data_IF_385947439176
#
_entry.id   IF_385947439176
#
_cell.length_a   1.000
_cell.length_b   1.000
_cell.length_c   1.000
_cell.angle_alpha   90.00
_cell.angle_beta   90.00
_cell.angle_gamma   90.00
#
_symmetry.space_group_name_H-M   'P 1'
#
loop_
_entity.id
_entity.type
_entity.pdbx_description
1 polymer ?
#
# COMPACT_ATOMS: atom_id res chain seq x y z
N UNK A 1 -5.77 18.62 33.40
CA UNK A 1 -6.30 17.31 33.05
C UNK A 1 -5.29 16.46 32.60
N UNK A 2 -5.05 15.63 33.79
CA UNK A 2 -3.82 15.23 34.01
C UNK A 2 -2.95 14.24 32.97
N UNK A 3 -1.76 14.37 32.31
CA UNK A 3 -1.03 13.82 31.73
C UNK A 3 -0.16 12.17 32.98
N UNK A 4 -1.34 11.30 32.67
CA UNK A 4 -0.39 9.93 33.47
C UNK A 4 1.20 9.63 32.82
N UNK A 5 2.05 10.40 33.91
CA UNK A 5 3.35 10.24 33.92
C UNK A 5 3.21 8.46 34.12
N UNK A 6 3.37 7.33 33.72
CA UNK A 6 3.49 6.10 34.09
C UNK A 6 4.98 5.54 34.22
N UNK A 7 5.35 5.61 35.74
CA UNK A 7 7.06 5.39 36.00
C UNK A 7 6.97 3.65 35.72
N UNK A 8 8.47 3.54 34.75
CA UNK A 8 8.22 2.01 33.83
C UNK A 8 9.03 1.20 35.02
N UNK A 9 7.96 0.28 35.21
CA UNK A 9 8.27 -0.88 35.67
C UNK A 9 9.03 -2.29 35.04
N UNK A 10 10.36 -2.73 35.25
CA UNK A 10 11.24 -3.76 34.76
C UNK A 10 10.35 -4.83 34.01
N UNK A 11 9.12 -5.18 34.28
CA UNK A 11 8.15 -6.48 33.74
C UNK A 11 7.49 -5.89 32.22
N UNK A 12 7.92 -4.75 31.87
CA UNK A 12 7.48 -4.57 30.12
C UNK A 12 8.60 -5.24 28.95
N UNK A 13 9.70 -5.26 29.96
CA UNK A 13 10.74 -5.15 28.20
C UNK A 13 10.19 -7.06 27.80
N UNK A 14 10.21 -7.94 28.63
CA UNK A 14 9.67 -9.65 28.14
C UNK A 14 8.76 -8.93 27.58
N UNK A 15 7.59 -8.28 27.12
CA UNK A 15 6.13 -8.60 25.96
C UNK A 15 7.43 -7.75 24.85
N UNK A 16 7.87 -6.75 24.95
CA UNK A 16 8.30 -6.07 23.67
C UNK A 16 9.27 -7.05 22.77
N UNK A 17 10.13 -7.84 23.47
CA UNK A 17 11.33 -8.23 22.84
C UNK A 17 10.46 -9.79 22.20
N UNK A 18 9.23 -9.86 22.99
CA UNK A 18 8.22 -11.30 22.35
C UNK A 18 7.71 -10.54 21.27
N UNK A 19 7.44 -9.31 20.97
CA UNK A 19 6.13 -9.31 19.99
C UNK A 19 7.67 -8.81 18.46
N UNK A 20 8.32 -7.86 18.90
CA UNK A 20 9.35 -7.85 17.99
C UNK A 20 10.03 -9.24 17.14
N UNK A 21 10.49 -9.84 18.09
CA UNK A 21 10.86 -11.23 17.57
C UNK A 21 9.82 -11.99 16.79
N UNK A 22 8.39 -11.63 17.18
CA UNK A 22 6.67 -12.51 16.54
C UNK A 22 7.19 -11.64 15.62
N UNK A 23 6.86 -10.41 15.00
CA UNK A 23 6.64 -9.83 14.18
C UNK A 23 8.07 -10.60 12.88
N UNK A 24 9.18 -10.35 13.23
CA UNK A 24 10.23 -11.24 12.49
C UNK A 24 9.78 -12.42 12.14
N UNK A 25 9.62 -13.33 13.45
CA UNK A 25 9.47 -15.02 13.07
C UNK A 25 8.38 -15.16 12.31
N UNK A 26 7.24 -14.80 11.64
CA UNK A 26 6.01 -14.33 11.65
C UNK A 26 6.18 -13.79 10.17
N UNK A 27 7.10 -12.53 10.25
CA UNK A 27 7.62 -11.96 8.80
C UNK A 27 6.58 -12.24 7.14
N UNK A 28 6.95 -13.87 6.77
CA UNK A 28 5.93 -14.44 5.98
C UNK A 28 4.59 -14.52 5.91
N UNK A 29 4.19 -14.39 7.24
CA UNK A 29 2.06 -14.22 7.33
C UNK A 29 2.20 -13.07 8.05
N UNK A 30 2.64 -11.89 7.94
CA UNK A 30 2.99 -10.75 8.90
C UNK A 30 1.14 -10.40 9.19
N UNK A 31 0.58 -10.80 7.73
CA UNK A 31 -0.93 -10.10 7.76
C UNK A 31 -1.99 -11.02 8.59
N UNK A 32 -1.67 -12.45 8.55
CA UNK A 32 -2.48 -13.22 9.92
C UNK A 32 -1.88 -13.44 10.82
N UNK A 33 -0.87 -12.79 11.60
CA UNK A 33 -0.20 -12.59 12.50
C UNK A 33 -0.57 -11.41 13.29
N UNK A 34 -0.99 -10.45 12.57
CA UNK A 34 -1.32 -9.00 12.83
C UNK A 34 -3.37 -9.07 13.25
N UNK A 35 -3.61 -9.85 12.46
CA UNK A 35 -4.79 -10.20 12.62
C UNK A 35 -5.28 -10.83 13.66
N UNK A 36 -4.28 -11.99 13.92
CA UNK A 36 -4.60 -12.98 14.94
C UNK A 36 -4.61 -11.94 16.60
N UNK A 37 -3.50 -11.15 16.70
CA UNK A 37 -3.27 -9.85 17.49
C UNK A 37 -3.99 -9.30 17.82
N UNK A 38 -5.02 -8.33 16.77
CA UNK A 38 -6.01 -7.81 16.80
C UNK A 38 -7.14 -8.81 17.66
N UNK A 39 -7.53 -9.58 17.21
CA UNK A 39 -8.71 -10.39 17.39
C UNK A 39 -8.44 -11.01 19.28
N UNK A 40 -7.05 -10.90 19.56
CA UNK A 40 -6.93 -11.01 21.18
C UNK A 40 -7.21 -10.16 22.07
N UNK A 41 -6.47 -8.75 21.10
CA UNK A 41 -6.93 -7.64 21.76
C UNK A 41 -7.93 -6.84 21.39
N UNK A 42 -8.85 -7.26 21.22
CA UNK A 42 -10.47 -6.71 21.14
C UNK A 42 -10.42 -5.35 19.86
N UNK A 43 -9.32 -5.44 19.26
CA UNK A 43 -9.53 -4.86 18.24
C UNK A 43 -8.23 -3.53 18.31
N UNK A 44 -7.63 -3.56 19.41
CA UNK A 44 -6.52 -2.12 19.31
C UNK A 44 -5.56 -2.79 19.96
N UNK A 45 -4.32 -2.79 19.73
CA UNK A 45 -2.94 -3.07 20.32
C UNK A 45 -1.90 -1.85 20.07
N UNK A 46 -0.86 -1.45 21.25
CA UNK A 46 0.00 -0.91 20.85
C UNK A 46 1.69 -1.76 20.72
N UNK A 47 2.04 -1.05 19.78
CA UNK A 47 3.74 -1.03 19.61
C UNK A 47 4.56 -0.50 19.93
N UNK A 48 5.41 -0.86 21.01
CA UNK A 48 6.62 -0.03 21.49
C UNK A 48 7.72 -0.13 20.58
N UNK A 49 8.30 -0.13 19.57
CA UNK A 49 9.86 -0.31 19.29
C UNK A 49 10.63 -0.48 20.31
N UNK A 50 11.79 -0.62 19.35
CA UNK A 50 13.46 0.14 20.40
C UNK A 50 13.24 1.28 20.61
N UNK A 51 14.09 1.74 21.91
CA UNK A 51 14.21 2.94 22.42
C UNK A 51 14.89 3.59 21.68
N UNK A 52 15.99 3.50 20.38
CA UNK A 52 16.44 4.32 20.08
C UNK A 52 15.70 4.36 18.76
N UNK A 53 14.56 3.95 17.93
CA UNK A 53 13.89 4.15 16.79
C UNK A 53 13.04 4.47 16.82
N UNK A 54 12.38 4.94 17.83
CA UNK A 54 11.19 5.67 18.25
C UNK A 54 9.84 5.30 17.55
N UNK A 55 9.79 3.89 17.44
CA UNK A 55 8.50 3.46 16.55
C UNK A 55 7.48 2.76 17.07
N UNK A 56 6.75 3.68 18.36
CA UNK A 56 5.42 3.54 18.55
C UNK A 56 4.40 3.61 17.54
N UNK A 57 3.58 2.42 17.75
CA UNK A 57 2.51 2.50 16.49
C UNK A 57 1.56 2.04 17.46
N UNK A 58 -0.28 2.42 16.82
CA UNK A 58 -1.09 2.07 17.56
C UNK A 58 -1.49 1.40 16.27
N UNK A 59 -1.71 0.02 16.28
CA UNK A 59 -2.81 -0.80 15.41
C UNK A 59 -4.14 -0.99 16.11
N UNK A 60 -5.00 -0.48 15.09
CA UNK A 60 -6.72 -0.84 14.91
C UNK A 60 -6.92 -1.46 14.27
N UNK A 61 -8.13 -2.29 14.33
CA UNK A 61 -9.36 -2.31 13.76
C UNK A 61 -10.39 -1.94 13.97
N UNK A 62 -10.78 -1.28 14.87
CA UNK A 62 -11.83 -0.26 15.69
C UNK A 62 -12.31 0.42 14.56
N UNK A 63 -13.85 0.51 14.31
CA UNK A 63 -14.36 1.20 13.05
C UNK A 63 -14.72 1.87 13.75
N UNK A 64 -14.56 2.64 15.07
CA UNK A 64 -14.26 4.39 15.95
C UNK A 64 -13.78 4.85 15.19
N UNK A 65 -12.25 4.40 15.80
CA UNK A 65 -10.75 5.35 15.46
C UNK A 65 -10.64 4.86 14.14
N UNK A 66 -10.78 3.67 13.55
CA UNK A 66 -10.99 3.81 11.90
C UNK A 66 -11.23 4.78 11.17
N UNK A 67 -12.78 5.21 11.75
CA UNK A 67 -13.39 6.57 11.22
C UNK A 67 -13.04 7.55 11.98
N UNK A 68 -12.51 7.78 12.52
CA UNK A 68 -11.68 8.81 13.49
C UNK A 68 -10.43 9.26 12.14
N UNK A 69 -9.49 8.46 12.09
CA UNK A 69 -8.64 8.43 11.58
C UNK A 69 -8.51 8.86 10.19
N UNK A 70 -9.47 8.12 9.42
CA UNK A 70 -8.99 8.10 7.95
C UNK A 70 -10.27 9.41 6.94
N UNK A 71 -11.28 9.63 8.08
CA UNK A 71 -12.66 10.99 8.23
C UNK A 71 -12.29 11.59 8.57
N UNK A 72 -13.30 11.80 10.27
CA UNK A 72 -13.09 12.80 11.21
C UNK A 72 -11.64 13.82 11.47
N UNK A 73 -10.40 13.13 11.33
CA UNK A 73 -9.76 14.13 11.93
C UNK A 73 -8.38 13.59 11.22
N UNK A 74 -8.92 13.20 9.62
CA UNK A 74 -7.57 12.87 8.88
C UNK A 74 -6.47 14.09 8.53
N UNK A 75 -6.48 15.51 8.89
CA UNK A 75 -5.40 16.29 8.96
C UNK A 75 -4.29 15.78 9.82
N UNK A 76 -4.39 15.45 10.73
CA UNK A 76 -4.11 15.00 11.95
C UNK A 76 -2.84 14.16 12.16
N UNK A 77 -3.29 13.22 11.02
CA UNK A 77 -2.48 11.71 10.87
C UNK A 77 -1.80 11.94 9.39
N UNK A 78 -0.59 12.51 9.49
CA UNK A 78 -0.02 12.84 8.12
C UNK A 78 0.82 11.47 8.18
N UNK A 79 1.00 10.92 6.91
CA UNK A 79 2.06 9.51 6.56
C UNK A 79 3.36 9.64 6.73
N UNK A 80 4.01 11.56 7.09
CA UNK A 80 5.08 11.95 7.23
C UNK A 80 6.06 11.73 6.47
N UNK A 81 7.63 11.51 6.85
CA UNK A 81 8.97 11.69 5.65
C UNK A 81 9.18 10.52 5.57
N UNK A 82 9.05 9.43 6.72
CA UNK A 82 9.28 7.82 6.02
C UNK A 82 8.61 7.41 5.26
N UNK A 83 7.56 7.29 5.23
CA UNK A 83 6.14 6.84 3.73
C UNK A 83 7.28 7.64 2.38
N UNK A 84 7.50 8.60 2.71
CA UNK A 84 7.79 9.53 1.84
C UNK A 84 8.75 8.74 0.97
N UNK A 85 10.29 8.58 2.07
CA UNK A 85 11.57 7.55 1.51
C UNK A 85 11.06 6.50 1.10
N UNK A 86 10.34 5.71 1.30
CA UNK A 86 9.57 4.13 0.96
C UNK A 86 8.95 4.21 -0.34
N UNK A 87 8.29 5.59 -0.74
CA UNK A 87 7.34 5.37 -1.33
C UNK A 87 7.91 6.90 -2.64
N UNK A 88 9.34 6.92 -2.76
CA UNK A 88 9.70 8.06 -3.25
C UNK A 88 10.07 7.71 -4.97
N UNK A 89 9.75 6.44 -5.05
CA UNK A 89 9.63 5.95 -6.58
C UNK A 89 8.22 7.37 -7.40
N UNK A 90 7.22 7.54 -6.04
CA UNK A 90 5.66 8.08 -6.74
C UNK A 90 5.89 9.03 -6.53
N UNK A 91 7.18 10.31 -6.51
CA UNK A 91 7.20 11.58 -6.39
C UNK A 91 6.48 11.87 -5.75
N UNK A 92 6.35 13.26 -6.06
CA UNK A 92 4.69 14.19 -5.19
C UNK A 92 3.47 13.86 -5.89
N UNK A 93 3.21 12.11 -6.21
CA UNK A 93 1.91 11.86 -6.46
C UNK A 93 1.06 11.91 -5.29
N UNK A 94 -0.57 11.77 -5.72
CA UNK A 94 -1.42 11.68 -4.54
C UNK A 94 -1.03 10.73 -3.58
N UNK A 95 -0.47 9.85 -3.80
CA UNK A 95 -0.29 8.65 -2.32
C UNK A 95 0.90 9.33 -1.70
N UNK A 96 1.67 10.04 -2.05
CA UNK A 96 2.75 10.05 -1.22
C UNK A 96 3.02 11.40 -0.51
N UNK A 97 2.23 12.39 -0.66
CA UNK A 97 2.20 14.10 -0.27
C UNK A 97 1.39 13.88 1.00
N UNK A 98 1.20 14.94 1.76
CA UNK A 98 0.21 15.12 2.63
C UNK A 98 -0.35 16.28 2.79
N UNK A 99 -1.47 16.61 3.64
CA UNK A 99 -1.92 18.32 3.74
C UNK A 99 -3.07 18.49 2.40
N UNK A 100 -2.49 20.07 2.38
CA UNK A 100 -3.04 20.87 0.89
C UNK A 100 -2.96 20.49 -0.02
N UNK A 101 -1.59 20.04 -0.31
CA UNK A 101 -1.16 19.15 -2.02
C UNK A 101 -1.87 17.79 -2.19
N UNK A 102 -2.21 17.12 -1.04
CA UNK A 102 -2.77 15.80 -1.44
C UNK A 102 -4.49 15.86 -1.41
N UNK A 103 -4.42 17.36 -0.45
CA UNK A 103 -6.50 17.52 -0.81
C UNK A 103 -6.49 17.99 -2.15
N UNK A 104 -5.42 19.27 -2.81
CA UNK A 104 -5.66 19.39 -4.37
C UNK A 104 -5.80 18.17 -5.29
N UNK A 105 -4.85 17.23 -5.22
CA UNK A 105 -4.58 15.78 -6.15
C UNK A 105 -6.15 15.07 -5.87
N UNK A 106 -6.12 14.64 -4.61
CA UNK A 106 -7.52 14.34 -4.20
C UNK A 106 -8.99 14.74 -5.23
N UNK A 107 -9.33 15.96 -4.64
CA UNK A 107 -10.01 16.95 -5.25
C UNK A 107 -9.84 16.43 -6.87
N UNK A 108 -8.54 17.25 -7.74
CA UNK A 108 -8.73 16.74 -9.14
C UNK A 108 -8.63 15.27 -9.56
N UNK A 109 -7.90 14.39 -8.91
CA UNK A 109 -8.01 13.07 -9.55
C UNK A 109 -9.80 12.35 -9.09
N UNK A 110 -10.23 12.67 -7.84
CA UNK A 110 -11.76 12.21 -7.68
C UNK A 110 -12.84 12.51 -8.65
N UNK A 111 -12.50 14.00 -8.91
CA UNK A 111 -13.02 15.03 -10.28
C UNK A 111 -13.23 14.11 -11.63
N UNK A 112 -11.71 14.00 -11.76
CA UNK A 112 -11.44 13.35 -12.96
C UNK A 112 -12.04 12.04 -13.34
N UNK A 113 -11.68 11.02 -11.72
CA UNK A 113 -12.48 9.14 -12.13
C UNK A 113 -13.89 9.15 -12.39
N UNK A 114 -14.32 10.62 -11.18
CA UNK A 114 -15.97 10.59 -11.18
C UNK A 114 -16.66 11.07 -12.78
N UNK A 115 -15.63 11.96 -14.18
CA UNK A 115 -15.96 12.26 -14.91
C UNK A 115 -16.62 11.54 -15.79
N UNK A 116 -17.73 12.21 -16.34
CA UNK A 116 -18.51 10.45 -17.76
C UNK A 116 -17.63 9.91 -18.64
N UNK A 117 -16.75 11.07 -18.69
CA UNK A 117 -15.78 10.57 -20.60
C UNK A 117 -14.60 9.75 -19.75
N UNK A 118 -14.07 9.61 -18.94
CA UNK A 118 -13.35 8.82 -17.74
C UNK A 118 -14.09 7.42 -17.85
N UNK A 119 -14.98 7.06 -17.63
CA UNK A 119 -15.74 5.73 -16.95
C UNK A 119 -15.67 5.75 -18.52
N UNK A 120 -16.09 6.29 -19.64
CA UNK A 120 -16.52 5.43 -21.23
C UNK A 120 -15.28 5.29 -21.81
N UNK A 121 -14.11 5.75 -21.34
CA UNK A 121 -12.37 5.63 -21.77
C UNK A 121 -12.14 3.88 -20.71
N UNK A 122 -12.14 3.95 -19.85
CA UNK A 122 -11.95 3.05 -19.11
C UNK A 122 -12.85 2.34 -19.31
N UNK A 123 -14.11 1.94 -19.61
CA UNK A 123 -14.74 0.44 -19.81
C UNK A 123 -13.82 0.74 -21.96
N UNK A 124 -14.07 1.62 -22.44
CA UNK A 124 -13.43 0.83 -24.12
C UNK A 124 -12.14 0.32 -24.13
N UNK A 125 -11.63 0.61 -23.23
CA UNK A 125 -9.87 0.58 -23.07
C UNK A 125 -10.16 -0.71 -22.57
N UNK A 126 -10.75 -1.17 -21.65
CA UNK A 126 -10.59 -2.43 -20.95
C UNK A 126 -11.03 -3.56 -21.78
N UNK A 127 -12.29 -2.92 -22.68
CA UNK A 127 -12.95 -4.09 -23.32
C UNK A 127 -11.51 -4.10 -24.47
N UNK A 128 -11.25 -3.63 -24.94
CA UNK A 128 -10.21 -3.50 -26.32
C UNK A 128 -9.22 -4.03 -25.86
N UNK A 129 -8.88 -4.54 -24.70
CA UNK A 129 -7.80 -5.09 -23.72
C UNK A 129 -8.59 -6.35 -23.76
N UNK A 130 -9.09 -6.82 -23.43
CA UNK A 130 -9.94 -8.24 -23.12
C UNK A 130 -10.02 -8.29 -24.85
N UNK A 131 -10.68 -7.69 -25.30
CA UNK A 131 -11.14 -8.92 -27.29
C UNK A 131 -9.95 -8.78 -28.15
N UNK A 132 -8.79 -8.43 -27.74
CA UNK A 132 -7.49 -8.10 -28.41
C UNK A 132 -6.44 -8.27 -28.19
N UNK A 133 -6.24 -8.98 -26.58
CA UNK A 133 -5.12 -9.08 -25.80
C UNK A 133 -5.34 -10.56 -25.00
N UNK A 134 -6.48 -10.46 -24.21
CA UNK A 134 -6.71 -11.53 -23.03
C UNK A 134 -7.33 -12.66 -23.64
N UNK A 135 -8.15 -12.43 -24.44
CA UNK A 135 -9.21 -14.04 -25.11
C UNK A 135 -8.32 -14.41 -25.84
N UNK A 136 -8.03 -13.71 -27.13
CA UNK A 136 -6.68 -14.41 -28.41
C UNK A 136 -5.32 -15.01 -27.49
N UNK A 137 -5.43 -14.68 -26.63
CA UNK A 137 -4.35 -15.08 -26.18
C UNK A 137 -4.54 -16.47 -24.80
N UNK A 138 -5.83 -16.61 -24.41
CA UNK A 138 -6.39 -17.83 -23.72
C UNK A 138 -6.93 -18.68 -24.91
N UNK A 139 -7.20 -17.90 -25.82
CA UNK A 139 -7.84 -19.44 -26.56
C UNK A 139 -6.70 -19.86 -27.67
N UNK A 140 -5.67 -19.56 -28.10
CA UNK A 140 -4.29 -19.95 -28.25
C UNK A 140 -4.21 -21.16 -27.52
N UNK A 141 -3.87 -20.30 -25.86
CA UNK A 141 -2.96 -21.18 -25.05
C UNK A 141 -3.87 -22.65 -24.37
N UNK A 142 -5.21 -21.95 -24.80
CA UNK A 142 -6.07 -23.63 -24.17
C UNK A 142 -5.86 -25.23 -25.37
N UNK A 143 -5.75 -24.58 -26.82
CA UNK A 143 -5.00 -25.40 -27.53
C UNK A 143 -3.31 -26.50 -27.15
N UNK A 144 -2.73 -25.33 -26.47
CA UNK A 144 -1.16 -25.95 -26.06
C UNK A 144 -0.77 -26.66 -24.69
N UNK A 145 -2.10 -26.67 -23.83
CA UNK A 145 -2.23 -27.44 -22.79
C UNK A 145 -1.27 -27.23 -21.53
N UNK A 146 -0.35 -26.71 -21.70
CA UNK A 146 0.75 -25.77 -20.89
C UNK A 146 0.42 -25.60 -19.57
N UNK A 147 0.65 -25.32 -18.41
CA UNK A 147 0.30 -24.72 -17.01
C UNK A 147 0.64 -22.98 -17.46
N UNK A 148 -0.12 -22.17 -17.17
CA UNK A 148 -0.69 -20.75 -17.08
C UNK A 148 0.14 -19.92 -15.69
N UNK A 149 0.44 -19.29 -16.02
CA UNK A 149 1.15 -17.91 -14.54
C UNK A 149 0.08 -17.36 -14.74
N UNK A 150 -1.30 -17.24 -14.02
CA UNK A 150 -2.24 -16.27 -14.23
C UNK A 150 -2.43 -15.06 -13.33
N UNK A 151 -0.96 -15.08 -12.80
CA UNK A 151 -0.30 -14.01 -12.03
C UNK A 151 0.17 -12.67 -12.93
N UNK A 152 1.16 -13.45 -13.95
CA UNK A 152 1.97 -12.66 -15.23
C UNK A 152 0.86 -11.79 -15.70
N UNK A 153 -0.28 -13.24 -16.32
CA UNK A 153 -0.94 -12.37 -17.52
C UNK A 153 -2.00 -11.43 -16.68
N UNK A 154 -2.68 -11.41 -15.66
CA UNK A 154 -3.41 -10.24 -14.71
C UNK A 154 -2.47 -9.03 -14.73
N UNK A 155 -1.32 -9.22 -14.48
CA UNK A 155 -0.11 -7.94 -14.40
C UNK A 155 -0.22 -7.36 -15.87
N UNK A 156 0.23 -8.21 -17.12
CA UNK A 156 0.20 -7.58 -18.26
C UNK A 156 -1.08 -6.70 -18.74
N UNK A 157 -1.99 -7.50 -18.54
CA UNK A 157 -3.65 -7.23 -18.76
C UNK A 157 -3.93 -5.52 -17.80
N UNK A 158 -3.15 -5.93 -16.90
CA UNK A 158 -3.45 -4.31 -15.94
C UNK A 158 -2.25 -3.02 -16.46
N UNK A 159 -1.09 -3.64 -16.89
CA UNK A 159 -0.64 -3.08 -17.66
C UNK A 159 -1.11 -2.20 -18.58
N UNK A 160 -1.55 -3.11 -19.53
CA UNK A 160 -1.72 -2.85 -21.06
C UNK A 160 -3.09 -1.57 -20.98
N UNK A 161 -4.21 -1.68 -20.09
CA UNK A 161 -4.88 -1.60 -20.07
C UNK A 161 -5.13 -0.06 -19.21
N UNK A 162 -4.34 -0.23 -18.41
CA UNK A 162 -3.68 1.62 -17.69
C UNK A 162 -3.12 2.08 -18.47
N UNK A 163 -2.15 1.60 -19.56
CA UNK A 163 -1.51 2.46 -20.41
C UNK A 163 -2.25 3.04 -21.33
N UNK A 164 -3.11 2.05 -22.00
CA UNK A 164 -4.33 2.47 -22.69
C UNK A 164 -4.95 3.92 -22.31
N UNK A 165 -5.60 3.82 -21.14
CA UNK A 165 -6.24 4.65 -20.25
C UNK A 165 -5.69 6.18 -20.21
N UNK A 166 -4.39 5.54 -19.75
CA UNK A 166 -3.34 6.94 -18.91
C UNK A 166 -3.06 7.66 -20.13
N UNK A 167 -1.93 7.01 -20.97
CA UNK A 167 -0.61 7.36 -21.83
C UNK A 167 -1.32 7.25 -23.55
N UNK A 168 -2.66 6.41 -23.92
CA UNK A 168 -3.34 6.63 -25.22
C UNK A 168 -2.18 5.48 -25.56
N UNK A 169 -1.62 4.75 -25.13
CA UNK A 169 -0.26 3.87 -25.90
C UNK A 169 -0.41 2.62 -25.43
N UNK A 170 -0.71 1.40 -26.53
CA UNK A 170 -0.83 -0.01 -25.96
C UNK A 170 0.98 -0.88 -26.53
N UNK A 171 1.36 -0.86 -24.97
CA UNK A 171 2.25 -1.62 -24.70
C UNK A 171 2.57 -3.18 -25.54
N UNK A 172 1.21 -3.96 -25.57
CA UNK A 172 0.99 -5.03 -26.03
C UNK A 172 1.54 -6.23 -25.70
N UNK A 173 1.53 -5.99 -24.00
CA UNK A 173 2.67 -6.76 -23.58
C UNK A 173 1.90 -8.32 -22.92
N UNK A 174 0.53 -8.18 -22.91
CA UNK A 174 0.00 -9.39 -23.24
C UNK A 174 -0.66 -9.61 -24.71
N UNK A 175 0.54 -10.47 -25.20
CA UNK A 175 -0.20 -11.07 -26.29
C UNK A 175 0.40 -12.40 -26.53
N UNK A 176 -0.01 -13.15 -27.51
CA UNK A 176 0.50 -15.07 -27.80
C UNK A 176 2.06 -15.11 -27.68
N UNK A 177 2.61 -14.63 -27.84
CA UNK A 177 4.80 -14.79 -27.73
C UNK A 177 5.31 -13.98 -26.19
N UNK A 178 4.08 -13.67 -25.80
CA UNK A 178 4.29 -12.68 -24.46
C UNK A 178 5.85 -12.34 -24.30
N UNK A 179 5.96 -11.19 -24.99
CA UNK A 179 6.93 -10.44 -25.04
C UNK A 179 8.12 -9.61 -24.33
N UNK A 180 8.89 -9.88 -23.78
CA UNK A 180 9.61 -9.03 -23.25
C UNK A 180 9.78 -7.39 -23.11
N UNK A 181 8.82 -6.95 -22.37
CA UNK A 181 8.35 -5.14 -22.22
C UNK A 181 9.40 -4.37 -20.65
N UNK A 182 10.23 -3.55 -21.43
CA UNK A 182 11.33 -3.33 -19.88
C UNK A 182 10.48 -2.51 -18.48
N UNK A 183 9.51 -1.63 -19.50
CA UNK A 183 8.65 -1.14 -18.64
C UNK A 183 7.64 -1.82 -17.58
N UNK A 184 6.83 -2.79 -18.07
CA UNK A 184 6.05 -3.47 -17.65
C UNK A 184 6.62 -4.59 -16.70
N UNK A 185 8.07 -4.81 -16.93
CA UNK A 185 9.09 -5.52 -15.59
C UNK A 185 9.24 -4.75 -14.87
N UNK A 186 9.44 -3.31 -15.33
CA UNK A 186 9.98 -2.98 -13.93
C UNK A 186 8.99 -2.48 -12.97
N UNK A 187 7.79 -2.13 -13.53
CA UNK A 187 6.50 -2.01 -13.44
C UNK A 187 6.07 -3.11 -11.93
N UNK A 188 6.04 -4.13 -12.94
CA UNK A 188 6.07 -5.61 -12.19
C UNK A 188 6.95 -5.75 -11.07
N UNK A 189 8.03 -5.24 -10.98
CA UNK A 189 9.21 -5.78 -9.59
C UNK A 189 9.18 -3.99 -8.98
N UNK A 190 8.48 -3.31 -9.01
CA UNK A 190 8.09 -2.02 -8.08
C UNK A 190 6.94 -2.46 -7.38
N UNK A 191 5.78 -3.39 -8.03
CA UNK A 191 4.74 -3.64 -7.42
C UNK A 191 5.17 -4.48 -6.10
N UNK A 192 5.66 -5.51 -6.86
CA UNK A 192 6.00 -6.37 -5.95
C UNK A 192 6.90 -6.29 -4.42
N UNK A 193 8.22 -5.04 -4.53
CA UNK A 193 9.02 -4.26 -3.81
C UNK A 193 7.63 -3.79 -2.73
N UNK A 194 6.53 -3.34 -3.02
CA UNK A 194 5.71 -2.61 -2.34
C UNK A 194 5.25 -3.36 -1.31
N UNK A 195 4.60 -4.64 -1.82
CA UNK A 195 3.82 -5.70 -1.58
C UNK A 195 5.07 -6.24 0.13
N UNK A 196 6.06 -6.31 -0.87
CA UNK A 196 7.28 -7.01 0.14
C UNK A 196 8.00 -5.94 1.66
N UNK A 197 7.63 -4.45 1.75
CA UNK A 197 7.89 -3.74 2.44
C UNK A 197 6.83 -3.56 3.75
N UNK A 198 6.47 -4.53 3.34
CA UNK A 198 5.39 -4.65 5.11
C UNK A 198 6.51 -4.87 6.12
N UNK A 199 6.15 -4.78 7.78
CA UNK A 199 7.09 -3.80 8.21
C UNK A 199 8.40 -4.22 8.94
N UNK A 200 9.16 -4.46 7.99
CA UNK A 200 10.44 -5.21 8.53
C UNK A 200 11.42 -4.27 8.75
N UNK A 201 10.75 -3.48 7.11
CA UNK A 201 11.72 -2.67 6.55
C UNK A 201 11.43 -1.23 6.81
N UNK A 202 10.28 -0.57 7.61
CA UNK A 202 9.91 0.39 8.18
C UNK A 202 10.62 1.09 9.31
N UNK A 203 11.90 0.05 9.81
CA UNK A 203 12.77 0.66 11.31
C UNK A 203 13.41 1.72 11.04
N UNK A 204 13.26 2.76 10.53
CA UNK A 204 14.45 3.90 11.10
C UNK A 204 13.92 5.04 9.85
N UNK A 205 13.45 5.89 10.73
CA UNK A 205 13.58 7.49 10.33
C UNK A 205 13.01 8.34 11.34
N UNK A 206 13.02 8.67 12.61
CA UNK A 206 13.09 10.13 12.95
C UNK A 206 11.49 11.27 12.89
N UNK A 207 10.84 11.30 14.09
CA UNK A 207 10.78 12.37 14.10
C UNK A 207 9.39 12.45 15.32
N UNK A 208 8.74 12.27 15.98
CA UNK A 208 7.70 13.15 17.08
C UNK A 208 8.86 13.63 18.33
N UNK A 209 9.29 15.14 17.92
CA UNK A 209 10.15 15.65 18.94
C UNK A 209 9.45 17.46 18.50
N UNK A 210 8.39 17.25 18.35
CA UNK A 210 7.73 19.24 18.37
C UNK A 210 5.98 19.19 18.61
N UNK A 211 5.37 18.09 19.00
CA UNK A 211 4.21 18.37 19.60
C UNK A 211 4.11 18.59 21.28
N UNK A 212 5.24 19.05 21.98
CA UNK A 212 5.44 19.20 23.14
C UNK A 212 6.08 20.39 24.00
N UNK A 213 6.31 21.66 23.13
CA UNK A 213 6.62 23.03 23.82
C UNK A 213 6.13 24.43 22.83
N UNK A 214 4.74 24.55 23.13
CA UNK A 214 4.64 26.06 22.99
C UNK A 214 3.91 26.21 24.99
N UNK A 215 3.85 27.27 25.86
CA UNK A 215 3.09 27.69 26.60
C UNK A 215 3.08 28.84 26.26
#
# INVERSE_FOLDING_TARGET
>A
MDILKFSFSRDHYHVFHLFYMGLIRNAYRVHEFVTALLRESKGNFEFHGPVLANLNMLITSDPVNIHHILSRSFSNYPKGVEFRKIFDLLGNGIFNVDSELWEIHRKTTVSLMSHAMFQILLERSTWDTIENGLQPFLDAFVEQGSPLNLQDIFQRFTFDAISKLLLGYDPISLSIRLPYVPCEKAFNVFVDAIKNTSPTNCLSVEQVSKCGSQK
#
